data_IF_815361510462
#
_entry.id   IF_815361510462
#
_cell.length_a   1.000
_cell.length_b   1.000
_cell.length_c   1.000
_cell.angle_alpha   90.00
_cell.angle_beta   90.00
_cell.angle_gamma   90.00
#
_symmetry.space_group_name_H-M   'P 1'
#
loop_
_entity.id
_entity.type
_entity.pdbx_description
1 polymer ?
#
# COMPACT_ATOMS: atom_id res chain seq x y z
N UNK A 1 -19.66 7.56 25.29
CA UNK A 1 -19.10 7.94 24.01
C UNK A 1 -17.92 8.41 24.13
N UNK A 2 -16.27 7.93 23.68
CA UNK A 2 -15.24 8.02 23.71
C UNK A 2 -15.45 9.29 22.82
N UNK A 3 -15.15 11.07 22.77
CA UNK A 3 -15.24 12.09 21.84
C UNK A 3 -14.88 11.90 20.51
N UNK A 4 -13.76 10.96 19.87
CA UNK A 4 -12.96 10.61 18.92
C UNK A 4 -13.85 9.36 18.23
N UNK A 5 -14.62 9.01 18.06
CA UNK A 5 -15.52 8.22 16.56
C UNK A 5 -16.07 9.71 16.02
N UNK A 6 -15.88 10.51 15.58
CA UNK A 6 -16.37 10.96 14.24
C UNK A 6 -16.55 10.55 12.94
N UNK A 7 -17.47 10.75 12.43
CA UNK A 7 -17.11 9.85 10.70
C UNK A 7 -16.86 10.62 10.53
N UNK A 8 -15.76 9.90 9.31
CA UNK A 8 -15.03 10.44 8.27
C UNK A 8 -15.56 11.37 7.72
N UNK A 9 -14.93 12.14 6.96
CA UNK A 9 -16.01 13.42 5.59
C UNK A 9 -15.47 12.43 4.75
N UNK A 10 -15.95 12.78 3.70
CA UNK A 10 -16.69 11.90 2.60
C UNK A 10 -15.14 12.13 1.43
N UNK A 11 -14.72 13.20 1.65
CA UNK A 11 -13.38 13.41 0.52
C UNK A 11 -11.94 12.33 1.16
N UNK A 12 -12.29 12.46 2.97
CA UNK A 12 -11.15 11.08 3.24
C UNK A 12 -11.86 9.53 2.79
N UNK A 13 -13.08 9.22 3.13
CA UNK A 13 -13.65 7.79 2.13
C UNK A 13 -13.25 7.99 0.97
N UNK A 14 -13.57 8.71 0.26
CA UNK A 14 -13.12 8.87 -1.46
C UNK A 14 -11.44 8.65 -1.27
N UNK A 15 -11.02 9.11 -0.32
CA UNK A 15 -9.05 9.31 -0.66
C UNK A 15 -8.40 7.58 -0.65
N UNK A 16 -9.86 7.00 0.38
CA UNK A 16 -9.52 5.61 1.00
C UNK A 16 -9.88 4.59 -0.09
N UNK A 17 -10.72 4.87 -0.64
CA UNK A 17 -11.81 4.31 -1.47
C UNK A 17 -10.89 4.16 -2.75
N UNK A 18 -10.34 5.47 -3.19
CA UNK A 18 -9.83 4.92 -4.48
C UNK A 18 -8.93 4.40 -4.55
N UNK A 19 -7.63 4.60 -3.90
CA UNK A 19 -6.89 3.04 -3.42
C UNK A 19 -7.15 1.68 -3.52
N UNK A 20 -8.03 1.56 -2.89
CA UNK A 20 -8.74 0.15 -2.71
C UNK A 20 -9.40 -0.09 -4.29
N UNK A 21 -9.98 0.67 -4.90
CA UNK A 21 -10.56 0.40 -5.96
C UNK A 21 -9.28 -0.21 -6.99
N UNK A 22 -8.08 0.45 -7.09
CA UNK A 22 -7.27 0.64 -7.77
C UNK A 22 -6.83 -0.99 -8.12
N UNK A 23 -6.63 -0.74 -6.27
CA UNK A 23 -5.70 -2.31 -6.14
C UNK A 23 -6.85 -3.65 -6.71
N UNK A 24 -8.09 -3.22 -6.54
CA UNK A 24 -9.63 -4.41 -6.84
C UNK A 24 -10.11 -4.82 -7.95
N UNK A 25 -9.41 -3.62 -9.05
CA UNK A 25 -10.07 -3.49 -10.07
C UNK A 25 -10.47 -4.57 -10.89
N UNK A 26 -9.59 -5.40 -11.42
CA UNK A 26 -9.80 -6.48 -12.16
C UNK A 26 -10.31 -7.93 -11.17
N UNK A 27 -10.92 -7.87 -9.67
CA UNK A 27 -11.31 -9.07 -9.45
C UNK A 27 -12.30 -8.93 -9.40
N UNK A 28 -12.44 -10.14 -8.99
CA UNK A 28 -13.92 -10.64 -9.20
C UNK A 28 -14.54 -10.12 -7.85
N UNK A 29 -13.45 -10.83 -7.09
CA UNK A 29 -13.99 -10.73 -5.36
C UNK A 29 -13.06 -9.32 -5.20
N UNK A 30 -13.69 -7.71 -5.42
CA UNK A 30 -13.43 -6.78 -5.40
C UNK A 30 -13.81 -5.89 -4.04
N UNK A 31 -14.60 -6.81 -3.17
CA UNK A 31 -14.67 -6.37 -1.52
C UNK A 31 -13.61 -6.73 -0.90
N UNK A 32 -12.95 -5.74 -0.12
CA UNK A 32 -12.21 -6.17 1.29
C UNK A 32 -13.46 -6.82 2.62
N UNK A 33 -13.72 -7.88 2.14
CA UNK A 33 -14.99 -8.44 3.50
C UNK A 33 -14.15 -8.83 4.25
N UNK A 34 -12.86 -9.15 4.44
CA UNK A 34 -12.43 -9.37 5.66
C UNK A 34 -11.97 -8.27 6.82
N UNK A 35 -12.04 -7.00 5.96
CA UNK A 35 -11.32 -5.41 6.74
C UNK A 35 -12.59 -4.64 6.56
N UNK A 36 -13.19 -4.10 7.87
CA UNK A 36 -14.26 -3.73 8.36
C UNK A 36 -14.10 -1.80 8.70
N UNK A 37 -12.66 -1.76 8.90
CA UNK A 37 -12.80 -0.35 9.90
C UNK A 37 -11.23 0.02 9.20
N UNK A 38 -11.47 1.47 8.69
CA UNK A 38 -10.10 2.42 8.45
C UNK A 38 -10.34 3.47 9.33
N UNK A 39 -9.01 3.78 9.81
CA UNK A 39 -8.71 4.58 11.19
C UNK A 39 -7.80 5.92 10.36
N UNK A 40 -8.23 7.18 10.89
CA UNK A 40 -7.51 8.18 9.86
C UNK A 40 -6.61 9.29 11.07
N UNK A 41 -5.45 9.40 11.53
CA UNK A 41 -5.15 10.21 11.81
C UNK A 41 -3.92 11.18 11.70
N UNK A 42 -4.37 12.67 11.65
CA UNK A 42 -3.80 13.90 11.35
C UNK A 42 -1.99 14.22 11.24
N UNK A 43 -1.29 12.88 11.98
CA UNK A 43 -0.51 13.16 12.14
C UNK A 43 0.41 11.35 11.77
N UNK A 44 1.85 10.92 12.49
CA UNK A 44 2.18 9.60 12.29
C UNK A 44 1.85 9.50 13.93
N UNK A 45 1.46 7.87 13.54
CA UNK A 45 0.74 7.46 14.89
C UNK A 45 1.79 6.05 15.92
N UNK A 46 1.82 6.22 16.56
CA UNK A 46 2.70 4.66 17.49
C UNK A 46 1.11 3.67 17.53
N UNK A 47 1.33 2.32 17.81
CA UNK A 47 0.16 1.36 17.69
C UNK A 47 0.77 0.76 19.13
N UNK A 48 0.14 0.19 19.87
CA UNK A 48 0.64 -1.29 20.96
C UNK A 48 1.44 -2.17 20.11
N UNK A 49 1.57 -2.63 18.74
CA UNK A 49 2.44 -3.77 18.10
C UNK A 49 3.35 -3.36 17.38
N UNK A 50 3.48 -1.87 16.86
CA UNK A 50 4.72 -1.03 16.44
C UNK A 50 4.95 0.72 17.01
N UNK A 51 5.55 0.59 18.43
CA UNK A 51 5.61 1.38 19.22
C UNK A 51 6.50 2.46 18.77
N UNK A 52 6.75 2.83 17.77
CA UNK A 52 7.62 3.75 16.85
C UNK A 52 6.36 4.49 16.04
N UNK A 53 6.64 5.89 15.33
CA UNK A 53 5.74 6.71 14.83
C UNK A 53 5.66 6.14 13.36
N UNK A 54 4.93 5.79 12.52
CA UNK A 54 4.36 5.43 11.18
C UNK A 54 3.42 5.83 10.32
N UNK A 55 3.25 5.44 9.64
CA UNK A 55 2.40 6.54 8.84
C UNK A 55 1.13 5.52 8.18
N UNK A 56 1.25 4.16 8.02
CA UNK A 56 0.56 3.43 7.60
C UNK A 56 0.82 2.36 8.55
N UNK A 57 -0.41 1.24 8.62
CA UNK A 57 -0.55 0.13 9.54
C UNK A 57 -1.70 -0.88 8.60
N UNK A 58 -1.70 -2.47 8.59
CA UNK A 58 -2.69 -3.22 8.52
C UNK A 58 -2.57 -3.78 10.07
N UNK A 59 -3.99 -3.83 10.82
CA UNK A 59 -3.44 -5.11 11.51
C UNK A 59 -4.62 -6.06 11.19
N UNK A 60 -4.16 -7.24 11.24
CA UNK A 60 -5.05 -8.84 10.55
C UNK A 60 -5.48 -9.00 11.41
N UNK A 61 -5.36 -9.02 12.71
CA UNK A 61 -5.82 -9.74 13.71
C UNK A 61 -7.26 -8.38 14.01
N UNK A 62 -7.14 -7.25 14.13
CA UNK A 62 -7.82 -6.24 14.66
C UNK A 62 -8.88 -6.36 13.41
N UNK A 63 -8.63 -6.21 11.69
CA UNK A 63 -9.21 -6.52 10.60
C UNK A 63 -9.20 -5.37 10.29
N UNK A 64 -8.35 -4.35 10.29
CA UNK A 64 -8.95 -2.58 10.10
C UNK A 64 -7.02 -2.23 9.13
N UNK A 65 -7.67 -1.02 9.04
CA UNK A 65 -5.98 -0.38 8.71
C UNK A 65 -6.39 1.52 9.47
N UNK A 66 -4.79 1.58 9.44
CA UNK A 66 -4.89 3.05 9.88
C UNK A 66 -4.23 3.32 8.98
N UNK A 67 -3.97 5.17 8.93
CA UNK A 67 -3.43 6.00 7.84
C UNK A 67 -3.14 7.03 8.42
N UNK A 68 -2.10 8.03 8.05
CA UNK A 68 -1.66 9.35 8.43
C UNK A 68 -2.41 9.77 7.21
N UNK A 69 -3.14 11.46 7.63
CA UNK A 69 -4.33 11.86 6.55
C UNK A 69 -3.03 12.47 5.83
N UNK A 70 -2.18 13.70 6.39
CA UNK A 70 -1.00 13.96 5.03
C UNK A 70 -0.71 13.03 3.94
N UNK A 71 -0.12 12.10 4.65
CA UNK A 71 1.00 11.46 3.74
C UNK A 71 -0.23 10.67 2.80
N UNK A 72 -1.14 10.15 2.80
CA UNK A 72 -2.41 8.98 2.12
C UNK A 72 -2.77 10.52 0.86
N UNK A 73 -3.12 11.49 1.21
CA UNK A 73 -3.14 12.26 0.53
C UNK A 73 -2.31 12.83 -0.44
N UNK A 74 -1.17 13.29 -0.29
CA UNK A 74 0.05 12.95 -0.57
C UNK A 74 0.43 11.83 -1.79
N UNK A 75 0.18 10.95 -1.46
CA UNK A 75 0.16 9.70 -2.23
C UNK A 75 -0.56 9.61 -3.20
N UNK A 76 -1.85 10.22 -3.43
CA UNK A 76 -2.72 10.12 -4.18
C UNK A 76 -2.49 11.50 -5.67
N UNK A 77 -1.66 12.24 -5.15
CA UNK A 77 -1.05 13.13 -6.24
C UNK A 77 0.10 12.29 -7.15
N UNK A 78 -0.50 12.35 -8.48
CA UNK A 78 0.34 11.77 -9.31
C UNK A 78 2.11 12.50 -9.92
N UNK A 79 1.69 13.45 -9.46
CA UNK A 79 2.94 14.67 -9.66
C UNK A 79 3.38 14.51 -8.70
N UNK A 80 3.17 14.14 -7.27
CA UNK A 80 3.58 14.55 -5.70
C UNK A 80 4.56 13.16 -5.87
N UNK A 81 5.67 12.59 -5.90
CA UNK A 81 6.44 11.39 -5.75
C UNK A 81 6.52 10.55 -4.54
N UNK A 82 5.71 11.27 -3.65
CA UNK A 82 5.47 10.22 -2.45
C UNK A 82 4.93 8.71 -2.64
N UNK A 83 5.77 7.59 -2.44
CA UNK A 83 5.37 6.84 -2.11
C UNK A 83 3.62 6.38 -1.84
N UNK A 84 2.67 5.69 -2.43
CA UNK A 84 1.61 5.40 -1.84
C UNK A 84 1.14 4.75 -1.04
N UNK A 85 0.71 5.40 0.56
CA UNK A 85 0.45 4.67 1.60
C UNK A 85 -0.66 3.44 1.98
N UNK A 86 -1.51 4.24 0.65
CA UNK A 86 -2.82 4.02 0.54
C UNK A 86 -3.13 2.48 -0.20
N UNK A 87 -2.24 2.63 -1.28
CA UNK A 87 -2.28 1.38 -2.59
C UNK A 87 -1.35 0.61 -1.57
N UNK A 88 -0.65 0.95 -0.81
CA UNK A 88 0.55 -0.02 -0.09
C UNK A 88 -0.25 -0.89 1.23
N UNK A 89 -1.72 -0.11 1.45
CA UNK A 89 -2.14 -0.95 2.46
C UNK A 89 -3.04 -1.86 1.80
N UNK A 90 -3.69 -1.57 1.13
CA UNK A 90 -4.73 -1.90 0.18
C UNK A 90 -3.78 -3.79 -0.77
N UNK A 91 -2.74 -3.34 -0.97
CA UNK A 91 -1.53 -4.70 -1.48
C UNK A 91 -1.63 -5.31 -0.15
N UNK A 92 -1.26 -5.18 0.77
CA UNK A 92 -1.09 -5.83 2.07
C UNK A 92 -2.14 -6.58 2.34
N UNK A 93 -3.09 -6.28 2.59
CA UNK A 93 -4.90 -6.52 2.19
C UNK A 93 -5.19 -7.64 1.16
N UNK A 94 -4.98 -7.16 0.03
CA UNK A 94 -5.11 -7.99 -1.10
C UNK A 94 -4.11 -9.70 -1.27
N UNK A 95 -2.90 -9.35 -0.51
CA UNK A 95 -1.73 -10.35 -0.07
C UNK A 95 -2.71 -11.40 0.53
N UNK A 96 -2.96 -10.91 1.75
CA UNK A 96 -3.25 -11.31 2.92
C UNK A 96 -5.04 -12.19 2.67
N UNK A 97 -5.89 -11.45 1.57
CA UNK A 97 -6.82 -12.39 1.56
C UNK A 97 -6.89 -13.09 0.47
N UNK A 98 -5.81 -13.52 -0.25
CA UNK A 98 -5.59 -14.05 -1.61
C UNK A 98 -4.13 -14.86 -0.98
N UNK A 99 -4.15 -15.71 0.28
CA UNK A 99 -2.62 -16.22 0.23
C UNK A 99 -2.72 -17.99 -0.82
N UNK A 100 -3.61 -17.86 -1.11
CA UNK A 100 -3.34 -19.38 -2.74
C UNK A 100 -2.65 -18.86 -4.33
N UNK A 101 -3.01 -17.37 -3.90
CA UNK A 101 -2.10 -16.77 -5.55
C UNK A 101 -0.19 -17.09 -5.61
N UNK A 102 -0.11 -17.10 -6.57
CA UNK A 102 1.11 -17.23 -6.62
C UNK A 102 2.20 -15.77 -6.44
N UNK A 103 2.62 -15.83 -5.45
CA UNK A 103 3.72 -14.42 -5.17
C UNK A 103 5.13 -14.79 -5.23
N UNK A 104 6.17 -13.66 -5.83
CA UNK A 104 6.98 -14.13 -6.60
C UNK A 104 8.06 -14.17 -5.01
N UNK A 105 9.12 -14.73 -5.39
CA UNK A 105 10.23 -14.50 -4.01
C UNK A 105 11.25 -13.71 -5.15
N UNK A 106 11.15 -13.15 -4.09
CA UNK A 106 12.07 -11.72 -4.91
C UNK A 106 13.80 -11.76 -3.35
N UNK A 107 14.68 -11.76 -4.65
CA UNK A 107 15.86 -11.78 -3.88
C UNK A 107 15.98 -9.80 -3.23
N UNK A 108 16.04 -9.86 -2.14
CA UNK A 108 16.60 -8.61 -1.24
C UNK A 108 17.32 -7.86 -2.00
N UNK A 109 18.56 -7.93 -2.55
CA UNK A 109 19.54 -7.38 -2.88
C UNK A 109 19.38 -6.70 -4.13
N UNK A 110 18.99 -7.76 -5.08
CA UNK A 110 18.59 -7.32 -6.45
C UNK A 110 17.54 -6.71 -6.86
N UNK A 111 16.04 -7.17 -5.72
CA UNK A 111 15.22 -5.68 -5.73
C UNK A 111 14.95 -4.69 -5.14
N UNK A 112 15.96 -3.96 -4.73
CA UNK A 112 16.20 -2.81 -3.98
C UNK A 112 17.38 -2.44 -4.89
N UNK A 113 18.59 -2.90 -5.51
CA UNK A 113 19.30 -2.44 -6.61
C UNK A 113 18.15 -1.62 -7.83
N UNK A 114 17.37 -2.59 -7.85
CA UNK A 114 16.23 -2.23 -9.01
C UNK A 114 15.15 -1.25 -8.80
N UNK A 115 15.08 -1.28 -8.09
CA UNK A 115 14.36 0.10 -7.26
C UNK A 115 15.15 1.31 -7.22
N UNK A 116 16.24 1.35 -7.03
CA UNK A 116 17.11 2.55 -7.36
C UNK A 116 16.89 3.09 -8.86
N UNK A 117 16.74 2.13 -10.00
CA UNK A 117 16.89 2.61 -11.16
C UNK A 117 15.08 3.69 -10.86
N UNK A 118 14.56 3.76 -10.37
CA UNK A 118 13.32 3.81 -10.25
C UNK A 118 13.20 5.58 -9.61
N UNK A 119 12.71 6.48 -10.96
CA UNK A 119 12.63 7.84 -10.39
C UNK A 119 12.10 8.24 -9.17
N UNK A 120 12.75 9.18 -8.26
CA UNK A 120 11.89 9.52 -7.11
C UNK A 120 11.55 8.29 -6.25
N UNK A 121 11.58 7.10 -6.61
CA UNK A 121 11.21 6.01 -5.84
C UNK A 121 13.01 5.17 -5.12
N UNK A 122 13.35 5.63 -3.73
CA UNK A 122 14.36 4.58 -3.48
C UNK A 122 13.84 4.02 -2.43
N UNK A 123 14.59 3.19 -1.30
CA UNK A 123 14.96 2.08 -0.48
C UNK A 123 14.25 3.70 1.02
N UNK A 124 14.97 4.33 1.38
CA UNK A 124 14.82 5.80 2.03
C UNK A 124 13.37 6.34 1.66
N UNK A 125 12.92 6.66 0.80
CA UNK A 125 11.63 7.30 0.38
C UNK A 125 10.52 6.50 0.82
N UNK A 126 10.61 5.35 0.83
CA UNK A 126 9.37 3.85 0.67
C UNK A 126 9.26 4.23 2.75
N UNK A 127 10.68 4.13 3.09
CA UNK A 127 10.60 3.93 4.16
C UNK A 127 10.20 5.15 5.19
N UNK A 128 10.42 6.36 4.80
CA UNK A 128 10.09 7.90 5.19
C UNK A 128 8.65 7.83 4.48
N UNK A 129 8.02 7.32 3.89
CA UNK A 129 6.35 7.35 3.54
C UNK A 129 6.01 7.20 4.77
N UNK A 130 6.50 5.27 4.55
CA UNK A 130 5.79 4.22 5.72
C UNK A 130 5.97 4.40 7.10
N UNK A 131 7.33 4.91 7.75
CA UNK A 131 7.12 5.19 8.67
C UNK A 131 7.89 4.02 9.28
N UNK A 132 8.61 2.55 8.49
CA UNK A 132 9.56 1.81 8.77
C UNK A 132 9.82 0.85 7.75
N UNK A 133 10.71 -0.14 8.39
CA UNK A 133 11.14 -1.24 6.76
C UNK A 133 9.76 -2.21 6.87
N UNK A 134 10.06 -2.34 5.35
CA UNK A 134 8.57 -2.94 4.71
C UNK A 134 8.54 -4.70 5.10
N UNK A 135 7.96 -4.98 5.88
CA UNK A 135 7.79 -6.71 6.34
C UNK A 135 7.64 -7.53 4.75
N UNK A 136 6.99 -6.82 3.71
CA UNK A 136 7.23 -8.03 2.40
C UNK A 136 7.15 -6.88 1.28
N UNK A 137 8.15 -7.39 0.71
CA UNK A 137 9.19 -6.43 -0.79
C UNK A 137 7.88 -6.71 -1.35
N UNK A 138 6.57 -7.98 -1.93
CA UNK A 138 5.95 -8.32 -2.62
C UNK A 138 4.77 -6.95 -2.53
N UNK A 139 4.48 -6.15 -1.25
CA UNK A 139 3.92 -5.10 -0.98
C UNK A 139 4.13 -4.02 -1.39
N UNK A 140 5.86 -3.96 -1.59
CA UNK A 140 6.50 -2.84 -2.13
C UNK A 140 6.08 -2.96 -3.51
N UNK A 141 6.67 -4.05 -3.83
CA UNK A 141 6.93 -4.12 -6.04
C UNK A 141 5.57 -4.31 -6.65
N UNK A 142 4.14 -4.51 -5.47
CA UNK A 142 2.85 -3.89 -6.25
C UNK A 142 2.64 -2.78 -6.12
N UNK A 143 2.80 -2.17 -4.87
CA UNK A 143 2.44 -0.93 -4.76
C UNK A 143 3.70 0.25 -5.93
N UNK A 144 4.53 -0.40 -6.40
CA UNK A 144 5.35 0.39 -7.64
C UNK A 144 4.67 0.17 -8.59
N UNK A 145 3.97 -1.18 -8.82
CA UNK A 145 3.18 -1.74 -10.24
C UNK A 145 2.13 -0.69 -10.37
N UNK A 146 1.59 -0.53 -9.37
CA UNK A 146 0.61 0.22 -9.68
C UNK A 146 0.71 1.95 -9.57
N UNK A 147 1.76 2.61 -9.13
CA UNK A 147 2.16 3.46 -8.92
C UNK A 147 3.20 4.14 -10.23
N UNK A 148 3.98 3.56 -11.26
CA UNK A 148 4.71 3.35 -11.33
C UNK A 148 5.01 2.11 -12.86
N UNK A 149 3.85 1.96 -13.51
CA UNK A 149 3.80 0.54 -14.74
C UNK A 149 4.74 0.72 -15.33
N UNK A 150 4.94 1.50 -16.48
CA UNK A 150 6.36 1.79 -16.91
C UNK A 150 7.77 1.42 -16.95
N UNK A 151 7.90 1.92 -15.31
CA UNK A 151 8.83 1.54 -14.91
C UNK A 151 9.07 0.39 -14.37
N UNK A 152 7.73 0.17 -13.92
CA UNK A 152 8.06 -0.98 -13.35
C UNK A 152 8.35 -2.18 -14.82
N UNK A 153 7.37 -2.33 -15.45
CA UNK A 153 7.43 -3.09 -16.97
C UNK A 153 8.72 -3.13 -17.54
N UNK A 154 9.38 -2.12 -17.08
CA UNK A 154 11.00 -1.72 -17.72
C UNK A 154 12.21 -2.49 -16.91
N UNK A 155 11.96 -2.37 -15.56
CA UNK A 155 12.77 -3.00 -14.23
C UNK A 155 12.61 -4.83 -14.18
N UNK A 156 10.87 -4.71 -14.16
CA UNK A 156 10.54 -6.02 -13.84
C UNK A 156 10.15 -6.96 -14.71
N UNK A 157 10.63 -6.63 -16.00
CA UNK A 157 9.90 -7.05 -17.43
C UNK A 157 9.11 -8.35 -17.29
N UNK A 158 9.65 -9.87 -16.45
CA UNK A 158 8.98 -10.70 -16.26
C UNK A 158 8.09 -10.97 -15.27
N UNK A 159 8.17 -10.73 -14.31
CA UNK A 159 7.23 -10.50 -13.08
C UNK A 159 6.19 -9.36 -13.62
N UNK A 160 6.14 -8.16 -14.55
CA UNK A 160 5.28 -7.27 -14.98
C UNK A 160 4.00 -8.48 -15.34
N UNK A 161 4.82 -9.22 -16.26
CA UNK A 161 3.46 -10.39 -16.84
C UNK A 161 2.60 -10.81 -16.01
N UNK A 162 2.88 -11.92 -14.77
CA UNK A 162 2.67 -12.49 -13.67
C UNK A 162 1.86 -10.98 -13.03
N UNK A 163 2.00 -10.10 -12.75
CA UNK A 163 1.31 -8.96 -12.49
C UNK A 163 -0.19 -8.89 -12.65
N UNK A 164 -0.13 -8.95 -14.69
CA UNK A 164 -1.39 -8.69 -14.77
C UNK A 164 -2.25 -9.80 -14.58
N UNK A 165 -1.54 -11.02 -14.70
CA UNK A 165 -2.18 -12.16 -14.36
C UNK A 165 -2.91 -11.90 -12.62
N UNK A 166 -2.24 -11.61 -12.00
CA UNK A 166 -2.41 -11.84 -10.33
C UNK A 166 -3.62 -10.58 -10.26
N UNK A 167 -3.38 -9.37 -10.79
CA UNK A 167 -4.47 -8.46 -10.57
C UNK A 167 -5.28 -8.68 -12.17
N UNK A 168 -5.51 -9.26 -12.67
CA UNK A 168 -6.33 -9.60 -13.73
C UNK A 168 -6.89 -8.33 -14.73
N UNK A 169 -5.13 -8.24 -15.32
CA UNK A 169 -4.98 -5.95 -15.61
C UNK A 169 -5.11 -6.59 -17.12
#
# INVERSE_FOLDING_TARGET
MRKEQKELPEDMKLAIAVNAIQVSFGQEEYLYDKFDRYFIYGHAFPTPDKQFLHSVEVNYEDKMAIFNMDVLIKGLNVNNRVFNIGIFAFVNIFIYQHPEKNYPNLDETGFWQKIENIPEINKDAIINAIGYEPESLNSVLFTIFFMYPEESKKEFPDLYRDFLTTFNL
#
